data_IF_668003789202
#
_entry.id   IF_668003789202
#
_cell.length_a   1.000
_cell.length_b   1.000
_cell.length_c   1.000
_cell.angle_alpha   90.00
_cell.angle_beta   90.00
_cell.angle_gamma   90.00
#
_symmetry.space_group_name_H-M   'P 1'
#
loop_
_entity.id
_entity.type
_entity.pdbx_description
1 polymer ?
#
# COMPACT_ATOMS: atom_id res chain seq x y z
N UNK A 1 -28.39 57.90 10.19
CA UNK A 1 -27.25 58.14 9.34
C UNK A 1 -25.82 57.06 9.73
N UNK A 2 -25.67 56.30 8.21
CA UNK A 2 -24.44 55.45 8.61
C UNK A 2 -23.82 54.72 9.41
N UNK A 3 -23.72 53.33 9.49
CA UNK A 3 -23.21 52.35 8.90
C UNK A 3 -21.67 52.60 8.72
N UNK A 4 -21.09 51.56 9.84
CA UNK A 4 -19.66 50.07 9.31
C UNK A 4 -19.54 49.72 10.28
N UNK A 5 -20.41 48.50 10.12
CA UNK A 5 -19.83 47.17 10.49
C UNK A 5 -18.70 46.79 9.92
N UNK A 6 -17.15 45.58 10.72
CA UNK A 6 -16.61 45.30 10.03
C UNK A 6 -15.72 44.35 11.15
N UNK A 7 -15.91 42.88 11.63
CA UNK A 7 -15.21 42.12 12.08
C UNK A 7 -16.13 40.48 12.61
N UNK A 8 -16.66 40.67 11.73
CA UNK A 8 -17.43 38.81 11.25
C UNK A 8 -16.31 38.00 10.96
N UNK A 9 -15.49 36.99 11.93
CA UNK A 9 -14.95 36.25 11.67
C UNK A 9 -15.52 34.77 11.45
N UNK A 10 -15.22 34.97 9.51
CA UNK A 10 -16.46 33.57 8.63
C UNK A 10 -15.68 32.42 9.09
N UNK A 11 -16.28 31.27 9.68
CA UNK A 11 -15.84 30.18 9.79
C UNK A 11 -16.45 29.56 8.52
N UNK A 12 -15.50 29.24 7.79
CA UNK A 12 -15.49 28.43 6.71
C UNK A 12 -14.21 28.56 5.64
N UNK A 13 -13.83 27.31 5.22
CA UNK A 13 -13.06 27.84 3.94
C UNK A 13 -11.70 26.24 4.43
N UNK A 14 -11.97 25.02 4.86
CA UNK A 14 -10.72 24.45 5.10
C UNK A 14 -10.90 23.25 3.92
N UNK A 15 -11.12 23.92 2.11
CA UNK A 15 -10.59 22.77 1.27
C UNK A 15 -9.19 22.46 1.35
N UNK A 16 -9.22 21.26 1.24
CA UNK A 16 -7.96 20.83 1.27
C UNK A 16 -7.88 20.34 0.27
N UNK A 17 -7.10 20.95 -0.39
CA UNK A 17 -6.60 21.10 -2.47
C UNK A 17 -5.86 19.36 -2.15
N UNK A 18 -7.04 18.58 -2.30
CA UNK A 18 -6.16 17.50 -3.01
C UNK A 18 -5.51 17.61 -4.35
N UNK A 19 -4.29 18.01 -4.24
CA UNK A 19 -3.33 18.10 -5.06
C UNK A 19 -3.63 16.64 -6.07
N UNK A 20 -3.41 16.47 -7.43
CA UNK A 20 -3.45 15.65 -7.95
C UNK A 20 -1.63 14.81 -8.04
N UNK A 21 -1.61 14.24 -6.91
CA UNK A 21 -0.19 13.69 -7.11
C UNK A 21 0.10 12.88 -8.61
N UNK A 22 0.80 13.45 -9.15
CA UNK A 22 1.19 12.78 -10.27
C UNK A 22 1.99 11.35 -9.90
N UNK A 23 1.37 10.24 -10.23
CA UNK A 23 1.60 8.74 -10.03
C UNK A 23 3.16 9.21 -10.27
N UNK A 24 3.78 8.29 -9.03
CA UNK A 24 5.36 7.96 -9.32
C UNK A 24 5.16 6.48 -10.27
N UNK A 25 5.76 6.91 -11.62
CA UNK A 25 6.03 6.09 -12.63
C UNK A 25 6.57 4.96 -12.02
N UNK A 26 6.19 3.60 -11.68
CA UNK A 26 7.03 2.62 -11.05
C UNK A 26 7.41 1.41 -12.30
N UNK A 27 8.34 1.84 -12.73
CA UNK A 27 9.24 0.81 -13.83
C UNK A 27 8.37 -0.53 -13.88
N UNK A 28 8.09 -0.98 -15.15
CA UNK A 28 7.68 -2.09 -15.02
C UNK A 28 5.80 -2.62 -14.37
N UNK A 29 5.45 -1.55 -14.07
CA UNK A 29 3.86 -1.57 -13.86
C UNK A 29 2.70 -0.98 -14.48
N UNK A 30 2.60 -1.74 -14.97
CA UNK A 30 1.23 -0.96 -16.00
C UNK A 30 0.00 -1.11 -15.32
N UNK A 31 -0.07 0.10 -14.84
CA UNK A 31 -1.82 -0.17 -14.10
C UNK A 31 -2.88 -0.61 -14.77
N UNK A 32 -3.19 -1.73 -14.37
CA UNK A 32 -3.99 -2.61 -15.53
C UNK A 32 -5.32 -2.13 -15.68
N UNK A 33 -5.87 -1.55 -16.53
CA UNK A 33 -6.96 -1.13 -17.16
C UNK A 33 -7.56 -2.44 -17.77
N UNK A 34 -8.34 -2.99 -16.69
CA UNK A 34 -9.14 -3.96 -16.70
C UNK A 34 -10.58 -3.23 -17.70
N UNK A 35 -10.25 -4.03 -19.01
CA UNK A 35 -11.33 -2.98 -20.09
C UNK A 35 -11.68 -1.61 -20.26
N UNK A 36 -10.83 -1.03 -20.79
CA UNK A 36 -11.33 0.41 -21.32
C UNK A 36 -12.38 -0.07 -23.05
N UNK A 37 -11.96 -1.44 -23.43
CA UNK A 37 -12.61 -1.55 -24.36
C UNK A 37 -13.10 -3.25 -24.65
N UNK A 38 -14.17 -3.63 -24.34
CA UNK A 38 -14.71 -5.14 -24.98
C UNK A 38 -16.20 -5.40 -24.54
N UNK A 39 -17.19 -5.56 -25.15
CA UNK A 39 -18.63 -5.27 -24.56
C UNK A 39 -19.06 -6.74 -24.69
N UNK A 40 -18.75 -6.91 -23.02
CA UNK A 40 -19.20 -7.83 -22.31
C UNK A 40 -19.17 -7.39 -20.57
N UNK A 41 -20.10 -6.51 -20.29
CA UNK A 41 -20.24 -6.07 -18.78
C UNK A 41 -20.75 -7.20 -17.90
N UNK A 42 -20.11 -8.27 -18.26
CA UNK A 42 -20.29 -9.36 -17.18
C UNK A 42 -19.61 -8.78 -15.94
N UNK A 43 -20.41 -8.46 -15.00
CA UNK A 43 -20.01 -7.99 -13.76
C UNK A 43 -18.69 -8.18 -13.39
N UNK A 44 -17.08 -7.86 -12.83
CA UNK A 44 -16.01 -8.48 -12.40
C UNK A 44 -16.51 -9.58 -10.82
N UNK A 45 -16.53 -10.77 -10.93
CA UNK A 45 -17.52 -11.58 -10.16
C UNK A 45 -16.74 -11.34 -8.99
N UNK A 46 -15.50 -11.06 -8.66
CA UNK A 46 -14.07 -10.82 -7.51
C UNK A 46 -14.47 -9.51 -7.07
N UNK A 47 -15.52 -8.00 -7.70
CA UNK A 47 -15.35 -7.02 -7.16
C UNK A 47 -15.58 -7.24 -5.35
N UNK A 48 -16.82 -8.08 -5.20
CA UNK A 48 -17.43 -7.84 -4.00
C UNK A 48 -15.74 -8.45 -2.54
N UNK A 49 -14.96 -8.61 -3.32
CA UNK A 49 -13.69 -9.72 -2.62
C UNK A 49 -12.46 -8.34 -2.48
N UNK A 50 -12.61 -6.98 -3.40
CA UNK A 50 -11.78 -6.61 -3.16
C UNK A 50 -12.34 -5.06 -1.85
N UNK A 51 -13.18 -5.55 -0.42
CA UNK A 51 -13.30 -4.54 0.02
C UNK A 51 -12.87 -4.96 1.01
N UNK A 52 -13.13 -4.63 2.94
CA UNK A 52 -12.89 -5.14 3.80
C UNK A 52 -13.74 -4.58 4.75
N UNK A 53 -14.92 -5.37 5.41
CA UNK A 53 -14.46 -7.39 5.69
C UNK A 53 -14.29 -8.06 4.34
N UNK A 54 -14.21 -9.10 4.02
CA UNK A 54 -14.72 -9.63 2.98
C UNK A 54 -15.71 -10.54 3.78
N UNK A 55 -16.51 -11.15 2.31
CA UNK A 55 -17.88 -11.74 2.67
C UNK A 55 -17.55 -12.95 3.38
N UNK A 56 -18.80 -13.07 3.90
CA UNK A 56 -18.63 -14.63 4.66
C UNK A 56 -18.50 -15.86 3.88
N UNK A 57 -17.88 -16.11 3.98
CA UNK A 57 -17.31 -17.77 3.57
C UNK A 57 -17.57 -19.25 4.11
N UNK A 58 -19.24 -19.62 3.42
CA UNK A 58 -19.52 -20.72 4.16
C UNK A 58 -18.98 -21.92 3.32
N UNK A 59 -18.21 -23.13 4.23
CA UNK A 59 -18.04 -24.64 4.01
C UNK A 59 -18.40 -24.80 2.90
N UNK A 60 -17.60 -25.17 1.92
CA UNK A 60 -17.85 -25.20 -0.15
C UNK A 60 -18.13 -26.82 0.13
N UNK A 61 -19.65 -26.84 -1.03
CA UNK A 61 -19.17 -28.71 -1.41
C UNK A 61 -19.10 -28.54 -2.66
N UNK A 62 -18.69 -27.45 -2.71
CA UNK A 62 -18.10 -27.42 -4.31
C UNK A 62 -17.85 -28.58 -5.35
N UNK A 63 -18.94 -28.76 -6.33
CA UNK A 63 -18.00 -30.10 -7.65
C UNK A 63 -18.23 -29.26 -8.85
N UNK A 64 -17.11 -28.36 -8.75
CA UNK A 64 -17.22 -27.58 -10.33
C UNK A 64 -16.17 -28.17 -11.22
N UNK A 65 -16.60 -28.25 -12.47
CA UNK A 65 -15.11 -28.49 -13.30
C UNK A 65 -14.64 -27.62 -13.85
N UNK A 66 -13.03 -27.13 -13.73
CA UNK A 66 -12.58 -25.73 -14.60
C UNK A 66 -12.35 -26.02 -15.52
N UNK A 67 -12.87 -25.25 -16.12
CA UNK A 67 -12.65 -24.55 -18.07
C UNK A 67 -11.35 -24.04 -17.85
N UNK A 68 -10.81 -24.86 -18.42
CA UNK A 68 -9.23 -23.90 -19.05
C UNK A 68 -9.88 -23.08 -20.50
N UNK A 69 -10.29 -22.23 -20.01
CA UNK A 69 -10.54 -21.12 -21.07
C UNK A 69 -9.44 -19.93 -21.51
N UNK A 70 -9.79 -19.39 -22.33
CA UNK A 70 -8.71 -18.43 -22.34
C UNK A 70 -8.14 -17.30 -21.39
N UNK A 71 -6.93 -17.13 -21.33
CA UNK A 71 -6.20 -16.35 -20.46
C UNK A 71 -7.24 -15.01 -20.07
N UNK A 72 -7.51 -14.63 -18.81
CA UNK A 72 -8.24 -13.27 -18.80
C UNK A 72 -7.18 -12.08 -18.17
N UNK A 73 -6.26 -12.65 -17.46
CA UNK A 73 -5.26 -11.73 -17.21
C UNK A 73 -4.26 -11.35 -18.52
N UNK A 74 -3.90 -9.97 -18.72
CA UNK A 74 -2.57 -9.16 -19.30
C UNK A 74 -1.83 -8.88 -18.56
N UNK A 75 -0.33 -9.33 -18.78
CA UNK A 75 0.91 -8.97 -18.18
C UNK A 75 1.38 -7.32 -18.53
N UNK A 76 2.27 -6.79 -17.99
CA UNK A 76 2.76 -5.25 -18.42
C UNK A 76 2.97 -5.39 -20.06
N UNK A 77 3.01 -5.88 -20.55
CA UNK A 77 3.41 -5.97 -22.03
C UNK A 77 1.93 -5.92 -22.86
N UNK A 78 1.00 -6.32 -22.02
CA UNK A 78 -0.59 -6.28 -22.74
C UNK A 78 -0.18 -7.29 -23.32
N UNK A 79 0.46 -9.02 -23.03
CA UNK A 79 0.41 -10.20 -23.68
C UNK A 79 -0.68 -11.00 -22.18
N UNK A 80 -1.44 -11.56 -23.52
CA UNK A 80 -2.57 -12.25 -22.19
C UNK A 80 -1.97 -13.84 -22.14
N UNK A 81 -1.97 -13.66 -20.71
CA UNK A 81 -1.32 -14.68 -19.10
C UNK A 81 -2.14 -14.81 -18.71
N UNK A 82 -2.75 -16.65 -18.59
CA UNK A 82 -1.52 -17.65 -18.59
C UNK A 82 -2.38 -18.71 -19.35
N UNK A 83 -1.25 -19.65 -19.49
CA UNK A 83 -2.33 -20.92 -20.03
C UNK A 83 -1.85 -22.22 -19.50
N UNK A 84 -1.15 -21.73 -18.40
CA UNK A 84 -0.63 -23.12 -16.63
C UNK A 84 -0.71 -22.36 -15.56
N UNK A 85 -1.26 -23.25 -14.96
CA UNK A 85 -0.66 -22.81 -13.36
C UNK A 85 0.60 -22.92 -13.20
N UNK A 86 1.34 -23.50 -14.03
CA UNK A 86 3.01 -22.91 -13.65
C UNK A 86 3.07 -21.40 -14.11
N UNK A 87 2.82 -20.97 -15.57
CA UNK A 87 2.96 -19.67 -15.86
C UNK A 87 2.42 -18.55 -15.08
N UNK A 88 1.42 -18.94 -13.88
CA UNK A 88 0.81 -18.14 -13.13
C UNK A 88 1.65 -17.79 -11.94
N UNK A 89 2.14 -19.00 -11.32
CA UNK A 89 3.21 -19.20 -10.88
C UNK A 89 4.54 -18.17 -11.41
N UNK A 90 5.35 -18.49 -12.46
CA UNK A 90 6.59 -17.67 -12.70
C UNK A 90 5.81 -16.26 -12.73
N UNK A 91 4.98 -15.80 -12.61
CA UNK A 91 4.45 -14.48 -13.29
C UNK A 91 4.43 -13.46 -11.36
N UNK A 92 3.95 -14.66 -10.38
CA UNK A 92 3.83 -14.16 -9.08
C UNK A 92 5.38 -14.04 -8.85
N UNK A 93 6.66 -15.35 -8.85
CA UNK A 93 7.79 -15.71 -8.53
C UNK A 93 8.14 -13.89 -9.06
N UNK A 94 8.19 -13.56 -10.37
CA UNK A 94 8.60 -12.23 -10.67
C UNK A 94 8.06 -11.39 -9.96
N UNK A 95 7.16 -10.82 -9.79
CA UNK A 95 6.28 -9.72 -8.75
C UNK A 95 6.87 -9.68 -7.54
N UNK A 96 7.21 -11.52 -6.79
CA UNK A 96 7.89 -11.43 -5.41
C UNK A 96 9.08 -10.82 -5.71
N UNK A 97 9.66 -10.93 -6.52
CA UNK A 97 11.42 -10.48 -6.48
C UNK A 97 10.96 -9.10 -6.69
N UNK A 98 9.89 -7.91 -7.44
CA UNK A 98 10.11 -6.86 -7.73
C UNK A 98 9.69 -6.24 -5.83
N UNK A 99 8.59 -7.22 -5.51
CA UNK A 99 8.30 -6.35 -4.00
C UNK A 99 9.92 -6.90 -3.09
N UNK A 100 10.32 -7.70 -3.09
CA UNK A 100 11.60 -7.67 -1.98
C UNK A 100 12.33 -6.54 -2.69
N UNK A 101 12.85 -6.12 -3.67
CA UNK A 101 13.31 -4.68 -3.97
C UNK A 101 13.36 -3.65 -3.53
N UNK A 102 11.17 -3.32 -3.52
CA UNK A 102 11.10 -2.06 -3.13
C UNK A 102 10.79 -1.97 -1.31
N UNK A 103 10.67 -3.79 -0.56
CA UNK A 103 10.65 -3.99 0.58
C UNK A 103 12.45 -3.45 1.08
N UNK A 104 13.12 -3.64 0.64
CA UNK A 104 14.73 -3.16 0.28
C UNK A 104 14.95 -1.87 0.60
N UNK A 105 14.55 -1.51 -1.00
CA UNK A 105 14.32 0.61 -0.35
C UNK A 105 13.57 1.10 0.91
N UNK A 106 12.24 0.28 1.20
CA UNK A 106 11.86 0.92 2.03
C UNK A 106 12.29 0.95 3.33
N UNK A 107 12.95 0.00 3.69
CA UNK A 107 13.80 -0.73 4.85
C UNK A 107 14.74 0.38 4.51
N UNK A 108 15.57 0.71 3.70
CA UNK A 108 16.66 1.61 3.82
C UNK A 108 16.52 2.75 4.17
N UNK A 109 15.31 3.57 3.62
CA UNK A 109 14.34 4.87 4.20
C UNK A 109 14.12 4.98 5.54
N UNK A 110 13.81 3.48 6.22
CA UNK A 110 13.54 3.29 7.56
C UNK A 110 14.98 3.49 8.21
N UNK A 111 15.69 2.91 7.92
CA UNK A 111 16.91 2.78 8.59
C UNK A 111 17.71 4.27 8.56
N UNK A 112 17.30 5.27 7.38
CA UNK A 112 17.52 6.64 7.23
C UNK A 112 16.67 7.71 8.44
N UNK A 113 15.75 7.25 8.75
CA UNK A 113 15.29 7.76 9.53
C UNK A 113 15.60 7.77 10.89
N UNK A 114 16.06 6.41 11.32
CA UNK A 114 16.96 6.83 12.51
C UNK A 114 17.77 7.61 12.95
N UNK A 115 18.52 8.34 11.96
CA UNK A 115 19.44 8.94 12.22
C UNK A 115 18.63 10.50 13.09
N UNK A 116 17.21 10.74 12.92
CA UNK A 116 16.71 11.69 13.40
C UNK A 116 15.53 11.13 14.59
N UNK A 117 15.96 10.33 14.88
CA UNK A 117 15.84 9.08 16.42
C UNK A 117 16.82 9.34 17.67
N UNK A 118 16.71 10.16 18.55
CA UNK A 118 17.47 10.69 19.66
C UNK A 118 17.57 9.37 20.66
N UNK A 119 16.14 8.56 20.65
CA UNK A 119 16.15 7.52 21.72
C UNK A 119 15.14 6.33 21.49
N UNK A 120 14.75 5.29 21.58
CA UNK A 120 14.14 4.46 21.37
C UNK A 120 12.52 4.83 21.62
N UNK A 121 11.80 5.58 22.06
CA UNK A 121 10.75 6.04 22.49
C UNK A 121 10.36 6.85 21.87
N UNK A 122 11.75 7.52 20.73
CA UNK A 122 10.77 8.32 19.56
C UNK A 122 10.73 7.13 18.15
N UNK A 123 10.58 5.81 18.90
CA UNK A 123 10.54 5.01 17.15
C UNK A 123 9.23 3.92 17.04
N UNK A 124 8.39 4.34 18.43
CA UNK A 124 6.96 3.71 17.99
C UNK A 124 6.30 5.66 18.20
N UNK A 125 5.53 5.77 17.13
CA UNK A 125 4.54 6.70 16.47
C UNK A 125 3.28 6.31 15.94
N UNK A 126 2.24 5.71 17.06
CA UNK A 126 1.33 5.39 16.53
C UNK A 126 0.54 5.96 15.46
N UNK A 127 -0.01 7.37 15.53
CA UNK A 127 -0.09 8.22 14.47
C UNK A 127 0.03 8.01 12.84
N UNK A 128 1.45 8.03 12.79
CA UNK A 128 2.25 7.38 11.62
C UNK A 128 1.66 6.07 11.36
N UNK A 129 1.53 5.21 11.75
CA UNK A 129 1.03 3.81 11.67
C UNK A 129 -0.19 3.73 11.08
N UNK A 130 -1.36 4.69 11.93
CA UNK A 130 -2.39 4.63 11.14
C UNK A 130 -2.76 5.25 9.94
N UNK A 131 -1.63 6.38 9.76
CA UNK A 131 -1.60 6.82 8.43
C UNK A 131 -1.22 6.42 7.62
N UNK A 132 -0.06 5.79 7.33
CA UNK A 132 0.51 4.45 6.58
C UNK A 132 -1.01 3.51 6.56
N UNK A 133 -1.37 3.16 7.14
CA UNK A 133 -2.57 2.01 6.75
C UNK A 133 -3.61 2.86 6.18
N UNK A 134 -4.36 3.83 6.38
CA UNK A 134 -4.82 4.60 5.44
C UNK A 134 -4.90 4.94 4.16
N UNK A 135 -3.54 5.41 3.83
CA UNK A 135 -2.93 5.35 2.64
C UNK A 135 -2.84 4.55 1.68
N UNK A 136 -2.68 3.33 2.49
CA UNK A 136 -2.76 1.82 1.66
C UNK A 136 -4.08 1.72 1.55
N UNK A 137 -4.91 1.76 2.51
CA UNK A 137 -6.62 1.37 1.99
C UNK A 137 -7.15 2.16 0.56
N UNK A 138 -6.80 3.49 1.52
CA UNK A 138 -7.33 4.24 -0.31
C UNK A 138 -6.55 3.84 -1.22
N UNK A 139 -5.30 3.67 -1.22
CA UNK A 139 -4.05 3.30 -2.26
C UNK A 139 -4.76 1.81 -3.20
N UNK A 140 -5.47 1.14 -2.14
CA UNK A 140 -6.00 -0.23 -2.68
C UNK A 140 -6.98 -0.24 -3.53
N UNK A 141 -7.80 0.49 -3.22
CA UNK A 141 -9.24 1.39 -4.37
C UNK A 141 -8.67 1.53 -5.60
N UNK A 142 -7.56 2.39 -5.90
CA UNK A 142 -7.33 3.09 -7.35
C UNK A 142 -6.20 2.15 -7.66
N UNK A 143 -5.60 0.67 -7.35
CA UNK A 143 -4.94 -0.27 -7.44
C UNK A 143 -5.39 -1.28 -7.91
N UNK A 144 -6.90 -1.16 -7.45
CA UNK A 144 -7.68 -3.26 -7.27
C UNK A 144 -6.83 -3.72 -6.93
N UNK A 145 -6.62 -3.69 -5.66
CA UNK A 145 -5.87 -4.31 -4.78
C UNK A 145 -6.81 -4.62 -3.22
N UNK A 146 -7.02 -5.52 -2.85
CA UNK A 146 -8.18 -6.29 -2.12
C UNK A 146 -7.74 -5.44 -0.84
N UNK A 147 -8.73 -4.55 0.00
CA UNK A 147 -8.00 -3.70 1.34
C UNK A 147 -7.62 -4.38 1.97
N UNK A 148 -7.98 -5.97 2.42
CA UNK A 148 -7.85 -6.92 3.44
C UNK A 148 -6.64 -7.23 3.32
N UNK A 149 -6.24 -7.17 1.91
CA UNK A 149 -4.39 -7.71 1.35
C UNK A 149 -3.51 -6.36 2.02
N UNK A 150 -3.94 -4.83 1.49
CA UNK A 150 -3.32 -4.14 1.51
C UNK A 150 -3.43 -3.72 3.21
N UNK A 151 -4.04 -4.21 4.04
CA UNK A 151 -3.93 -3.84 5.12
C UNK A 151 -3.21 -4.84 6.23
N UNK A 152 -3.39 -6.41 5.86
CA UNK A 152 -2.57 -7.01 6.36
C UNK A 152 -1.16 -7.03 5.84
N UNK A 153 -0.88 -6.25 4.68
CA UNK A 153 1.03 -6.23 4.37
C UNK A 153 1.52 -5.06 5.00
N UNK A 154 0.67 -4.63 4.98
CA UNK A 154 1.25 -2.96 5.70
C UNK A 154 1.16 -2.60 7.05
N UNK A 155 0.23 -3.36 7.82
CA UNK A 155 0.34 -3.46 8.83
C UNK A 155 1.63 -4.78 9.26
N UNK A 156 1.78 -5.46 8.91
CA UNK A 156 2.93 -6.33 8.93
C UNK A 156 4.31 -5.60 8.65
N UNK A 157 4.46 -5.01 7.39
CA UNK A 157 5.75 -4.07 7.09
C UNK A 157 6.05 -3.16 8.28
N UNK A 158 5.01 -2.48 8.41
CA UNK A 158 5.28 -1.72 9.73
C UNK A 158 5.75 -2.25 11.47
N UNK A 159 4.94 -3.40 11.61
CA UNK A 159 5.14 -3.70 12.99
C UNK A 159 7.20 -4.49 12.83
N UNK A 160 7.70 -5.33 11.41
CA UNK A 160 8.42 -5.88 11.08
C UNK A 160 10.14 -4.65 10.92
N UNK A 161 9.02 -2.85 10.51
CA UNK A 161 10.03 -1.98 10.51
C UNK A 161 10.63 -1.43 11.41
N UNK A 162 9.30 -1.59 12.87
CA UNK A 162 9.76 -0.95 13.94
C UNK A 162 10.56 -2.08 15.00
N UNK A 163 10.28 -2.97 14.72
CA UNK A 163 11.77 -4.13 15.34
C UNK A 163 13.02 -3.88 14.85
N UNK A 164 13.17 -3.46 13.38
CA UNK A 164 14.17 -3.03 12.46
C UNK A 164 14.97 -1.89 13.13
N UNK A 165 14.21 -0.73 12.74
CA UNK A 165 14.31 0.69 13.62
C UNK A 165 14.69 0.02 15.24
N UNK A 166 14.23 -0.40 16.15
CA UNK A 166 15.06 -0.65 17.23
C UNK A 166 15.89 -1.34 17.84
N UNK A 167 16.43 -2.36 16.62
CA UNK A 167 17.67 -2.54 16.50
C UNK A 167 18.72 -1.70 16.06
N UNK A 168 18.45 -0.71 15.46
CA UNK A 168 19.11 0.20 14.49
C UNK A 168 19.29 1.00 15.69
N UNK A 169 18.37 1.65 16.26
CA UNK A 169 18.49 2.83 16.89
C UNK A 169 19.50 2.06 18.57
N UNK A 170 19.04 0.97 18.70
CA UNK A 170 19.60 -0.01 20.20
C UNK A 170 21.46 0.24 20.10
N UNK A 171 21.73 0.08 18.36
CA UNK A 171 23.32 -0.36 18.17
C UNK A 171 24.02 1.34 18.02
N UNK A 172 23.17 2.18 17.96
CA UNK A 172 23.91 3.66 17.52
C UNK A 172 24.02 3.96 18.83
N UNK A 173 23.22 3.65 19.91
CA UNK A 173 23.50 3.90 21.24
C UNK A 173 24.64 3.46 22.01
N UNK A 174 25.32 2.65 21.67
CA UNK A 174 26.42 1.90 21.90
C UNK A 174 28.09 2.77 21.24
N UNK A 175 27.62 3.33 20.29
CA UNK A 175 28.68 4.34 19.73
C UNK A 175 28.39 6.14 19.94
N UNK A 176 27.86 5.81 21.28
CA UNK A 176 27.97 7.77 21.48
C UNK A 176 28.66 7.68 22.44
N UNK A 177 29.75 7.92 23.08
CA UNK A 177 30.38 7.76 24.47
C UNK A 177 30.21 9.20 25.12
N UNK A 178 30.13 9.13 26.00
CA UNK A 178 29.63 10.52 26.80
C UNK A 178 31.22 11.66 26.23
N UNK A 179 30.73 12.53 25.42
CA UNK A 179 31.03 13.88 25.24
C UNK A 179 29.81 14.60 25.10
N UNK A 180 29.34 15.37 26.10
CA UNK A 180 29.85 16.29 26.70
C UNK A 180 30.33 16.46 28.45
N UNK A 181 31.17 16.70 29.20
CA UNK A 181 30.72 16.89 30.24
C UNK A 181 32.73 17.71 30.77
N UNK A 182 32.46 19.10 29.86
CA UNK A 182 33.40 19.80 30.31
C UNK A 182 32.68 21.26 30.13
#
# INVERSE_FOLDING_TARGET
MGLADNGSINKRDNSISIARTQQPHIPGFRQQVYGRNSHHLDSDYAQKCYGEPLPIIHASGDNRTVSWDEPRMEDDEGKRCCSSLAEVRQGIDAVDKQLLLLLAKRAAYVREATRFKATRDTVDVPSRDEQVIEQALEGAVRYRLPQVIAKGVFSAIINASFTFELCVVSNLDIYQPMTELI
#
